data_IF_958415338956
#
_entry.id   IF_958415338956
#
_cell.length_a   1.000
_cell.length_b   1.000
_cell.length_c   1.000
_cell.angle_alpha   90.00
_cell.angle_beta   90.00
_cell.angle_gamma   90.00
#
_symmetry.space_group_name_H-M   'P 1'
#
loop_
_entity.id
_entity.type
_entity.pdbx_description
1 polymer ?
#
# COMPACT_ATOMS: atom_id res chain seq x y z
N UNK A 1 -7.60 4.14 9.88
CA UNK A 1 -7.48 2.66 9.87
C UNK A 1 -7.62 2.22 8.68
N UNK A 2 -8.38 2.68 7.40
CA UNK A 2 -8.22 2.61 6.28
C UNK A 2 -7.45 1.61 5.38
N UNK A 3 -6.42 2.94 5.39
CA UNK A 3 -5.01 2.40 4.73
C UNK A 3 -4.52 1.04 5.64
N UNK A 4 -4.58 1.00 6.74
CA UNK A 4 -3.84 -0.83 7.03
C UNK A 4 -4.84 -1.81 6.47
N UNK A 5 -6.08 -1.41 6.80
CA UNK A 5 -6.76 -2.49 5.85
C UNK A 5 -6.79 -2.73 4.62
N UNK A 6 -6.78 -2.00 3.74
CA UNK A 6 -6.37 -1.76 2.66
C UNK A 6 -4.38 -2.52 2.55
N UNK A 7 -3.55 -2.24 3.33
CA UNK A 7 -2.40 -2.81 3.03
C UNK A 7 -2.35 -4.42 3.49
N UNK A 8 -2.97 -4.86 4.51
CA UNK A 8 -2.96 -6.27 5.07
C UNK A 8 -3.97 -7.45 4.34
N UNK A 9 -4.92 -6.50 3.20
CA UNK A 9 -5.76 -6.87 2.26
C UNK A 9 -4.99 -7.46 1.19
N UNK A 10 -3.56 -6.78 0.62
CA UNK A 10 -2.80 -6.64 -0.23
C UNK A 10 -2.03 -7.74 -0.25
N UNK A 11 -1.03 -7.76 1.30
CA UNK A 11 -0.73 -8.64 1.24
C UNK A 11 -0.81 -10.32 2.09
N UNK A 12 -2.17 -10.40 1.90
CA UNK A 12 -3.26 -11.57 2.21
C UNK A 12 -3.40 -12.23 1.07
N UNK A 13 -4.02 -11.45 0.04
CA UNK A 13 -3.80 -11.66 -1.37
C UNK A 13 -2.66 -12.25 -2.14
N UNK A 14 -1.47 -11.26 -1.94
CA UNK A 14 -0.07 -11.97 -2.17
C UNK A 14 0.61 -13.54 -1.51
N UNK A 15 0.20 -13.66 -0.44
CA UNK A 15 0.14 -14.65 0.64
C UNK A 15 -0.44 -16.06 -0.02
N UNK A 16 -1.95 -15.81 -0.21
CA UNK A 16 -2.46 -16.87 -0.78
C UNK A 16 -2.32 -17.11 -2.41
N UNK A 17 -1.94 -16.14 -3.09
CA UNK A 17 -1.82 -16.47 -4.35
C UNK A 17 -0.22 -17.30 -4.17
N UNK A 18 0.63 -17.46 -3.95
CA UNK A 18 1.80 -17.67 -3.41
C UNK A 18 1.67 -18.98 -3.11
N UNK A 19 0.96 -19.57 -2.22
CA UNK A 19 0.62 -20.76 -1.41
C UNK A 19 0.04 -21.35 -2.49
N UNK A 20 -1.73 -21.05 -3.05
CA UNK A 20 -1.99 -21.61 -4.41
C UNK A 20 -0.35 -22.14 -5.23
N UNK A 21 0.39 -20.95 -5.59
CA UNK A 21 1.38 -21.39 -6.69
C UNK A 21 2.45 -22.54 -6.48
N UNK A 22 2.54 -22.67 -5.01
CA UNK A 22 3.55 -23.47 -4.52
C UNK A 22 2.87 -24.91 -4.33
N UNK A 23 1.79 -25.15 -3.99
CA UNK A 23 1.42 -25.88 -4.35
C UNK A 23 0.64 -26.88 -5.67
N UNK A 24 0.90 -25.92 -6.24
CA UNK A 24 1.32 -26.84 -7.98
C UNK A 24 2.26 -27.08 -8.49
N UNK A 25 3.51 -25.80 -8.20
CA UNK A 25 4.90 -26.81 -8.26
C UNK A 25 4.98 -28.23 -7.38
N UNK A 26 4.45 -28.14 -5.88
CA UNK A 26 5.15 -29.75 -5.54
C UNK A 26 4.23 -30.65 -6.09
N UNK A 27 3.20 -30.47 -6.79
CA UNK A 27 2.63 -31.16 -6.93
C UNK A 27 3.47 -32.04 -8.49
N UNK A 28 4.02 -31.28 -9.35
CA UNK A 28 4.85 -31.59 -10.25
C UNK A 28 6.09 -32.32 -10.02
N UNK A 29 6.71 -31.92 -8.70
CA UNK A 29 7.79 -31.99 -7.82
C UNK A 29 7.93 -34.01 -7.86
N UNK A 30 6.33 -33.74 -6.86
CA UNK A 30 6.17 -35.20 -6.41
C UNK A 30 5.79 -36.19 -7.30
N UNK A 31 5.53 -36.05 -8.72
CA UNK A 31 5.60 -37.11 -9.44
C UNK A 31 7.11 -37.35 -10.78
N UNK A 32 7.93 -36.80 -10.02
CA UNK A 32 9.29 -37.02 -10.62
C UNK A 32 9.82 -38.08 -10.18
N UNK A 33 10.00 -39.49 -10.83
CA UNK A 33 10.79 -40.29 -10.12
C UNK A 33 11.98 -40.78 -11.59
N UNK A 34 12.97 -40.36 -10.85
CA UNK A 34 14.29 -40.27 -11.80
C UNK A 34 15.01 -41.36 -12.26
N UNK A 35 14.67 -42.62 -11.34
CA UNK A 35 15.17 -43.97 -11.22
C UNK A 35 14.25 -45.15 -12.27
N UNK A 36 12.75 -44.46 -12.64
CA UNK A 36 11.83 -45.38 -13.47
C UNK A 36 11.15 -44.30 -14.23
N UNK A 37 11.63 -43.44 -14.76
CA UNK A 37 10.78 -42.55 -15.82
C UNK A 37 11.27 -42.97 -17.05
N UNK A 38 10.34 -43.44 -18.04
CA UNK A 38 10.97 -43.07 -19.69
C UNK A 38 11.32 -41.76 -20.13
N UNK A 39 12.25 -41.51 -21.41
CA UNK A 39 12.75 -40.46 -21.87
C UNK A 39 11.21 -39.90 -22.35
N UNK A 40 10.23 -40.52 -22.89
CA UNK A 40 9.34 -39.94 -23.42
C UNK A 40 8.51 -39.36 -22.43
N UNK A 41 8.34 -40.06 -21.04
CA UNK A 41 7.59 -39.31 -20.01
C UNK A 41 8.21 -38.07 -18.93
N UNK A 42 9.46 -37.99 -19.35
CA UNK A 42 10.45 -37.23 -19.10
C UNK A 42 10.19 -35.56 -20.15
N UNK A 43 9.97 -36.13 -21.17
CA UNK A 43 9.30 -35.05 -22.32
C UNK A 43 8.20 -34.80 -21.53
N UNK A 44 7.30 -35.36 -21.51
CA UNK A 44 5.61 -35.17 -21.15
C UNK A 44 6.00 -33.84 -19.75
N UNK A 45 6.49 -34.68 -18.83
CA UNK A 45 7.13 -33.83 -17.34
C UNK A 45 7.28 -32.78 -17.73
N UNK A 46 8.22 -32.29 -18.67
CA UNK A 46 9.01 -31.21 -18.92
C UNK A 46 8.03 -30.16 -19.99
N UNK A 47 7.33 -30.56 -20.75
CA UNK A 47 5.97 -29.84 -21.12
C UNK A 47 5.43 -29.26 -20.35
N UNK A 48 4.51 -29.97 -18.96
CA UNK A 48 4.30 -29.63 -18.37
C UNK A 48 4.69 -28.40 -17.62
N UNK A 49 6.08 -29.03 -16.85
CA UNK A 49 6.30 -27.73 -15.66
C UNK A 49 6.73 -26.21 -16.81
N UNK A 50 6.97 -26.53 -17.84
CA UNK A 50 7.40 -25.19 -18.94
C UNK A 50 6.03 -24.65 -19.04
N UNK A 51 4.81 -25.24 -19.18
CA UNK A 51 3.50 -24.60 -19.22
C UNK A 51 2.74 -23.99 -17.90
N UNK A 52 3.28 -25.13 -17.10
CA UNK A 52 2.68 -24.00 -15.50
C UNK A 52 4.01 -22.76 -15.34
N UNK A 53 4.80 -23.20 -15.70
CA UNK A 53 5.83 -21.66 -15.71
C UNK A 53 5.56 -20.88 -15.95
N UNK A 54 4.82 -20.85 -17.12
CA UNK A 54 4.81 -19.59 -18.31
C UNK A 54 3.65 -19.49 -17.85
N UNK A 55 2.05 -19.81 -17.42
CA UNK A 55 0.87 -19.64 -16.92
C UNK A 55 1.31 -18.60 -15.74
N UNK A 56 2.23 -18.90 -14.63
CA UNK A 56 2.92 -18.10 -13.87
C UNK A 56 3.28 -17.32 -13.93
N UNK A 57 3.58 -16.80 -14.65
CA UNK A 57 4.88 -15.23 -15.18
C UNK A 57 3.73 -14.79 -15.42
N UNK A 58 3.28 -15.15 -16.61
CA UNK A 58 2.25 -14.17 -16.55
C UNK A 58 0.90 -13.83 -15.69
N UNK A 59 0.49 -14.51 -14.68
CA UNK A 59 -0.23 -14.43 -13.86
C UNK A 59 0.75 -13.61 -12.49
N UNK A 60 1.99 -13.31 -12.51
CA UNK A 60 2.54 -12.56 -11.55
C UNK A 60 2.61 -11.01 -12.65
N UNK A 61 3.03 -11.31 -13.88
CA UNK A 61 3.04 -10.18 -14.48
C UNK A 61 1.42 -9.36 -14.50
N UNK A 62 0.57 -9.54 -14.49
CA UNK A 62 -1.06 -9.67 -14.06
C UNK A 62 -1.09 -8.55 -12.91
N UNK A 63 -0.95 -9.19 -11.68
CA UNK A 63 -0.76 -9.58 -10.45
C UNK A 63 0.13 -7.97 -9.85
N UNK A 64 1.08 -8.13 -10.65
CA UNK A 64 2.26 -6.78 -10.68
C UNK A 64 1.90 -5.17 -11.58
N UNK A 65 1.30 -5.18 -12.20
CA UNK A 65 0.34 -4.37 -13.19
C UNK A 65 -0.68 -4.05 -12.49
N UNK A 66 -1.34 -4.72 -11.52
CA UNK A 66 -2.60 -4.22 -10.83
C UNK A 66 -2.11 -3.76 -9.72
N UNK A 67 -0.99 -4.55 -8.96
CA UNK A 67 -0.38 -3.52 -7.80
C UNK A 67 0.13 -2.36 -7.63
N UNK A 68 1.09 -2.77 -9.15
CA UNK A 68 1.18 -1.05 -9.22
C UNK A 68 0.65 -0.18 -9.40
N UNK A 69 -0.95 -0.24 -9.90
CA UNK A 69 -1.53 0.69 -10.50
C UNK A 69 -2.52 1.23 -8.98
N UNK A 70 -2.67 0.49 -7.96
CA UNK A 70 -3.45 0.45 -6.70
C UNK A 70 -2.14 0.95 -5.94
N UNK A 71 -1.00 1.05 -5.85
CA UNK A 71 0.11 1.65 -5.62
C UNK A 71 -0.52 2.89 -5.89
N UNK A 72 0.21 3.35 -6.87
CA UNK A 72 -0.05 4.49 -7.44
C UNK A 72 -1.27 5.85 -7.16
N UNK A 73 -2.53 5.18 -7.28
CA UNK A 73 -3.86 5.49 -6.70
C UNK A 73 -3.53 5.90 -4.79
N UNK A 74 -3.12 4.76 -4.77
CA UNK A 74 -2.90 4.87 -2.91
C UNK A 74 -2.15 6.36 -2.06
N UNK A 75 -0.52 6.01 -3.22
CA UNK A 75 0.48 7.42 -3.25
C UNK A 75 -0.13 8.71 -3.51
N UNK A 76 -0.98 8.49 -4.27
CA UNK A 76 -2.18 9.88 -4.51
C UNK A 76 -2.92 10.77 -3.77
N UNK A 77 -3.70 9.55 -3.35
CA UNK A 77 -4.46 9.80 -1.98
C UNK A 77 -3.83 10.48 -0.85
N UNK A 78 -3.03 9.38 -0.22
CA UNK A 78 -2.01 9.99 1.05
C UNK A 78 -1.74 11.09 0.66
N UNK A 79 -1.22 11.74 -0.42
CA UNK A 79 -0.63 12.96 -0.82
C UNK A 79 -1.61 13.84 -0.28
N UNK A 80 -2.83 13.43 -1.67
CA UNK A 80 -3.67 14.88 -1.24
C UNK A 80 -4.55 15.09 0.05
N UNK A 81 -4.96 14.06 0.71
CA UNK A 81 -5.55 14.19 1.77
C UNK A 81 -4.75 14.06 3.16
N UNK A 82 -3.57 13.29 3.32
CA UNK A 82 -2.67 13.56 4.37
C UNK A 82 -1.37 14.44 4.43
N UNK A 83 -0.55 14.62 3.37
CA UNK A 83 0.63 15.30 2.78
C UNK A 83 0.57 16.67 2.89
N UNK A 84 -0.65 17.06 2.04
CA UNK A 84 -0.57 18.42 1.32
C UNK A 84 -1.35 19.24 3.11
N UNK A 85 -2.38 18.59 3.42
CA UNK A 85 -2.89 19.51 4.49
C UNK A 85 -1.63 19.66 5.54
N UNK A 86 -1.00 18.88 5.79
CA UNK A 86 -0.24 18.42 7.04
C UNK A 86 0.91 19.90 6.95
N UNK A 87 0.84 19.57 5.22
CA UNK A 87 1.86 20.91 5.21
C UNK A 87 1.89 22.75 5.44
N UNK A 88 0.03 22.68 4.97
CA UNK A 88 -0.71 23.74 4.87
C UNK A 88 -1.00 24.02 6.67
N UNK A 89 -0.74 23.11 7.37
CA UNK A 89 -0.71 23.30 9.11
C UNK A 89 0.44 23.84 9.65
N UNK A 90 1.46 22.97 9.34
CA UNK A 90 2.62 23.31 9.47
C UNK A 90 2.64 24.96 9.46
N UNK A 91 2.90 25.67 7.79
CA UNK A 91 2.02 27.11 7.59
C UNK A 91 1.35 28.05 8.38
N UNK A 92 0.05 27.18 8.83
CA UNK A 92 -0.73 28.03 9.54
C UNK A 92 -0.08 28.25 10.77
N UNK A 93 0.60 27.24 11.47
CA UNK A 93 1.12 27.17 12.75
C UNK A 93 2.20 28.03 13.13
N UNK A 94 2.76 28.71 11.37
CA UNK A 94 4.31 29.76 11.81
C UNK A 94 4.05 30.77 12.49
N UNK A 95 2.55 31.10 12.40
CA UNK A 95 2.16 32.43 12.36
C UNK A 95 2.77 33.94 11.82
N UNK A 96 3.62 33.57 10.76
CA UNK A 96 3.91 34.84 10.04
C UNK A 96 3.18 34.50 8.65
N UNK A 97 2.16 33.46 8.33
CA UNK A 97 1.19 33.65 7.31
C UNK A 97 -0.48 34.20 7.79
N UNK A 98 -1.09 34.63 7.15
CA UNK A 98 -2.56 34.93 7.71
C UNK A 98 -3.28 33.74 6.29
N UNK A 99 -2.98 33.03 6.74
CA UNK A 99 -3.78 31.62 5.79
C UNK A 99 -4.89 31.32 6.66
N UNK A 100 -5.90 30.58 6.20
CA UNK A 100 -7.00 29.91 6.97
C UNK A 100 -6.54 28.22 7.35
N UNK A 101 -7.00 27.96 8.66
CA UNK A 101 -6.75 26.48 8.75
C UNK A 101 -7.19 25.22 7.92
N UNK A 102 -6.29 24.39 7.39
CA UNK A 102 -7.11 23.26 6.22
C UNK A 102 -8.50 22.59 7.24
N UNK A 103 -9.69 22.61 6.32
CA UNK A 103 -10.64 21.94 6.53
C UNK A 103 -10.36 20.78 6.36
N UNK A 104 -10.66 19.62 7.37
CA UNK A 104 -10.68 18.32 6.71
C UNK A 104 -12.29 17.92 7.09
N UNK A 105 -12.41 17.09 5.73
CA UNK A 105 -14.25 16.63 6.13
C UNK A 105 -14.37 15.18 7.12
N UNK A 106 -13.44 14.32 6.56
CA UNK A 106 -13.58 13.13 6.53
C UNK A 106 -12.80 12.77 8.21
N UNK A 107 -11.32 13.40 8.31
CA UNK A 107 -10.36 12.82 9.35
C UNK A 107 -10.45 13.31 10.84
N UNK A 108 -11.02 12.45 11.63
CA UNK A 108 -12.01 13.50 12.81
C UNK A 108 -9.74 13.37 13.83
N UNK A 109 -9.06 13.12 12.84
CA UNK A 109 -7.87 12.93 13.97
C UNK A 109 -7.05 14.19 13.66
N UNK A 110 -7.50 14.41 12.12
CA UNK A 110 -6.71 15.52 11.99
C UNK A 110 -7.24 16.95 11.79
N UNK A 111 -8.87 16.56 12.29
CA UNK A 111 -9.63 18.00 12.78
C UNK A 111 -9.24 18.30 13.86
N UNK A 112 -9.20 16.97 15.31
CA UNK A 112 -9.01 16.91 17.01
C UNK A 112 -7.25 17.88 16.63
N UNK A 113 -6.03 17.62 15.22
CA UNK A 113 -4.47 18.18 15.49
C UNK A 113 -5.31 19.88 14.98
N UNK A 114 -6.01 20.09 13.72
CA UNK A 114 -6.39 21.46 13.66
C UNK A 114 -6.58 22.72 14.61
N UNK A 115 -7.86 22.13 15.92
CA UNK A 115 -8.37 22.79 16.80
C UNK A 115 -7.11 22.57 17.66
N UNK A 116 -6.37 21.92 17.81
CA UNK A 116 -5.32 21.66 19.27
C UNK A 116 -4.51 23.54 18.60
N UNK A 117 -4.24 23.05 17.50
CA UNK A 117 -2.85 24.23 16.94
C UNK A 117 -3.39 25.46 16.82
N UNK A 118 -4.63 26.09 16.88
CA UNK A 118 -5.20 26.75 16.50
C UNK A 118 -5.66 27.44 17.78
N UNK A 119 -6.04 26.98 18.87
CA UNK A 119 -6.21 26.75 20.29
C UNK A 119 -5.07 27.60 20.69
N UNK A 120 -3.69 26.88 20.52
CA UNK A 120 -2.28 27.21 20.79
C UNK A 120 -1.92 28.31 19.98
N UNK A 121 -2.00 28.73 18.75
CA UNK A 121 -1.80 29.50 18.06
C UNK A 121 -2.69 31.12 18.73
N UNK A 122 -3.75 30.92 18.96
CA UNK A 122 -4.51 32.27 20.05
C UNK A 122 -3.90 32.38 21.09
N UNK A 123 -3.85 31.51 21.93
CA UNK A 123 -2.82 31.41 23.28
C UNK A 123 -1.92 32.55 22.95
N UNK A 124 -0.42 31.95 22.08
CA UNK A 124 0.64 32.40 22.28
C UNK A 124 0.46 33.88 21.55
N UNK A 125 -0.59 34.69 20.64
CA UNK A 125 -0.92 35.41 19.91
C UNK A 125 -1.03 36.41 20.97
N UNK A 126 -2.32 36.08 22.11
CA UNK A 126 -2.61 36.67 23.32
C UNK A 126 -1.45 37.05 23.99
N UNK A 127 -0.79 36.15 24.76
CA UNK A 127 1.30 36.64 25.23
C UNK A 127 1.40 37.31 24.44
N UNK A 128 1.69 37.35 23.29
CA UNK A 128 2.45 38.16 22.33
C UNK A 128 2.34 39.94 22.48
N UNK A 129 0.67 39.47 22.34
CA UNK A 129 -0.09 41.06 22.37
C UNK A 129 0.28 41.61 23.72
N UNK A 130 0.21 41.20 25.10
CA UNK A 130 0.08 41.37 26.42
C UNK A 130 1.62 42.00 26.72
N UNK A 131 2.51 41.42 25.79
CA UNK A 131 4.18 41.79 26.27
C UNK A 131 4.10 42.86 25.73
N UNK A 132 3.28 43.86 24.94
CA UNK A 132 3.94 45.44 24.29
C UNK A 132 2.92 46.30 25.37
#
# INVERSE_FOLDING_TARGET
MTGYIVSISCLGYMAFFLFVQLGQVDRIVQTINPESMTAEQMTVLKNRVTRSTEQLKDEMLGVAIVGSLVSIIGAAYTFSLIIRPLNRMIEYASLQSEIDPPEFNSNTELKQLTTAITELREQLKEKSSVQV
#
